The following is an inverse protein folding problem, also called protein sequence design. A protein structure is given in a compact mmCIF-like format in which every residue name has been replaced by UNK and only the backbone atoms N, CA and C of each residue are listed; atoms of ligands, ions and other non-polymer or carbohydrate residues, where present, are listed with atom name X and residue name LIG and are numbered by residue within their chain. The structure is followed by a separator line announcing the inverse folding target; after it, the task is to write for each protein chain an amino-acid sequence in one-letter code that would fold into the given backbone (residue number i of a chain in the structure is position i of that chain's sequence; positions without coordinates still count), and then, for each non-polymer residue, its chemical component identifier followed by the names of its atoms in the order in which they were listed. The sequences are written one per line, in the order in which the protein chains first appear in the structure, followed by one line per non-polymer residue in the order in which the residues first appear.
data_IF_810041362581
#
_entry.id   IF_810041362581
#
_cell.length_a   1.000
_cell.length_b   1.000
_cell.length_c   1.000
_cell.angle_alpha   90.00
_cell.angle_beta   90.00
_cell.angle_gamma   90.00
#
_symmetry.space_group_name_H-M   'P 1'
#
loop_
_entity.id
_entity.type
_entity.pdbx_description
1 polymer ?
#
# COMPACT_ATOMS: atom_id res chain seq x y z
N UNK A 1 3.62 -13.50 -66.50
CA UNK A 1 4.33 -13.63 -65.45
C UNK A 1 5.19 -12.54 -64.88
N UNK A 2 4.78 -12.25 -63.61
CA UNK A 2 5.63 -11.35 -63.02
C UNK A 2 6.12 -11.27 -61.89
N UNK A 3 7.48 -11.92 -60.96
CA UNK A 3 7.45 -12.89 -60.03
C UNK A 3 7.54 -12.18 -59.12
N UNK A 4 7.14 -12.62 -57.03
CA UNK A 4 7.76 -12.42 -56.40
C UNK A 4 8.06 -10.72 -55.58
N UNK A 5 7.27 -10.18 -55.07
CA UNK A 5 7.84 -9.11 -54.14
C UNK A 5 8.06 -9.45 -53.60
N UNK A 6 9.13 -9.55 -52.55
CA UNK A 6 9.54 -10.07 -50.87
C UNK A 6 8.32 -9.61 -50.52
N UNK A 7 7.16 -9.49 -49.86
CA UNK A 7 6.52 -9.19 -48.88
C UNK A 7 7.51 -8.81 -47.36
N UNK A 8 7.78 -7.38 -47.60
CA UNK A 8 8.51 -6.99 -46.25
C UNK A 8 7.70 -7.55 -45.07
N UNK A 9 8.20 -8.32 -44.50
CA UNK A 9 7.74 -9.29 -43.20
C UNK A 9 8.36 -7.88 -42.06
N UNK A 10 7.32 -7.07 -42.11
CA UNK A 10 7.09 -5.84 -40.99
C UNK A 10 7.60 -6.92 -39.56
N UNK A 11 9.02 -6.63 -38.99
CA UNK A 11 9.14 -7.62 -38.23
C UNK A 11 8.53 -6.93 -36.82
N UNK A 12 7.69 -7.77 -35.97
CA UNK A 12 6.59 -7.13 -34.98
C UNK A 12 7.48 -7.03 -33.74
N UNK A 13 9.08 -6.12 -34.25
CA UNK A 13 9.53 -4.92 -33.31
C UNK A 13 8.57 -4.31 -32.85
N UNK A 14 7.93 -3.90 -33.04
CA UNK A 14 7.00 -2.82 -32.64
C UNK A 14 6.15 -2.97 -32.05
N UNK A 15 5.51 -4.35 -31.82
CA UNK A 15 4.35 -5.17 -31.10
C UNK A 15 4.67 -5.64 -29.99
N UNK A 16 6.08 -5.70 -29.19
CA UNK A 16 6.46 -6.41 -28.57
C UNK A 16 7.93 -5.43 -28.05
N UNK A 17 8.22 -5.40 -26.57
CA UNK A 17 9.00 -5.23 -25.83
C UNK A 17 9.39 -5.56 -24.65
N UNK A 18 10.70 -5.58 -24.63
CA UNK A 18 11.49 -6.53 -23.76
C UNK A 18 11.13 -5.30 -22.27
N UNK A 19 10.51 -6.66 -21.21
CA UNK A 19 10.13 -6.03 -19.92
C UNK A 19 10.90 -6.65 -19.08
N UNK A 20 10.76 -6.11 -18.06
CA UNK A 20 11.10 -6.84 -16.34
C UNK A 20 10.17 -7.20 -15.69
N UNK A 21 10.10 -8.55 -15.64
CA UNK A 21 8.65 -9.20 -14.74
C UNK A 21 9.01 -10.11 -13.55
N UNK A 22 8.40 -10.05 -12.63
CA UNK A 22 8.71 -10.43 -10.90
C UNK A 22 8.50 -12.07 -11.51
N UNK A 23 9.79 -12.77 -11.60
CA UNK A 23 9.41 -14.33 -11.84
C UNK A 23 8.70 -14.95 -10.78
N UNK A 24 7.73 -15.92 -11.22
CA UNK A 24 7.00 -16.05 -10.29
C UNK A 24 6.77 -18.14 -10.10
N UNK A 25 7.31 -18.52 -9.24
CA UNK A 25 7.82 -20.19 -9.23
C UNK A 25 6.69 -21.04 -8.44
N UNK A 26 6.41 -22.32 -9.20
CA UNK A 26 5.58 -22.99 -8.22
C UNK A 26 6.65 -23.48 -7.08
N UNK A 27 5.86 -24.19 -5.93
CA UNK A 27 6.50 -24.40 -5.13
C UNK A 27 7.66 -25.74 -5.28
N UNK A 28 7.87 -26.74 -6.29
CA UNK A 28 8.30 -27.93 -6.61
C UNK A 28 9.81 -26.85 -7.66
N UNK A 29 9.50 -25.64 -7.96
CA UNK A 29 10.59 -25.27 -8.80
C UNK A 29 11.39 -24.23 -7.57
N UNK A 30 10.62 -23.85 -6.52
CA UNK A 30 11.70 -22.92 -5.12
C UNK A 30 12.62 -24.30 -5.13
N UNK A 31 11.90 -25.37 -4.79
CA UNK A 31 12.87 -26.24 -3.94
C UNK A 31 13.63 -26.87 -4.83
N UNK A 32 14.01 -26.83 -6.19
CA UNK A 32 14.54 -27.11 -6.67
C UNK A 32 15.89 -25.70 -7.00
N UNK A 33 15.58 -24.55 -7.18
CA UNK A 33 16.17 -23.90 -7.86
C UNK A 33 17.30 -23.68 -6.53
N UNK A 34 16.33 -23.15 -5.17
CA UNK A 34 16.89 -22.62 -4.08
C UNK A 34 17.33 -23.45 -3.10
N UNK A 35 17.49 -24.52 -3.40
CA UNK A 35 17.61 -25.63 -2.43
C UNK A 35 16.97 -26.28 -1.31
N UNK A 36 15.55 -25.29 -1.00
CA UNK A 36 14.63 -25.08 0.43
C UNK A 36 13.77 -26.71 0.38
N UNK A 37 13.18 -27.05 1.27
CA UNK A 37 12.48 -28.02 1.40
C UNK A 37 11.14 -27.77 1.28
N UNK A 38 9.84 -27.98 0.74
CA UNK A 38 8.31 -27.89 0.85
C UNK A 38 7.59 -27.37 2.37
N UNK A 39 8.67 -27.86 3.39
CA UNK A 39 8.35 -27.23 4.65
C UNK A 39 8.32 -26.08 4.80
N UNK A 40 9.64 -26.18 4.76
CA UNK A 40 10.11 -24.17 5.04
C UNK A 40 9.29 -23.43 4.22
N UNK A 41 8.75 -23.76 2.51
CA UNK A 41 8.50 -22.84 1.88
C UNK A 41 6.65 -22.67 2.77
N UNK A 42 5.91 -23.95 3.23
CA UNK A 42 4.83 -23.54 3.60
C UNK A 42 4.88 -22.92 4.91
N UNK A 43 6.08 -23.31 6.11
CA UNK A 43 6.18 -22.23 6.95
C UNK A 43 6.32 -20.81 7.26
N UNK A 44 7.11 -20.46 5.93
CA UNK A 44 7.28 -18.96 5.49
C UNK A 44 6.23 -18.55 4.99
N UNK A 45 4.89 -19.38 4.23
CA UNK A 45 4.04 -18.77 3.90
C UNK A 45 2.36 -18.76 4.78
N UNK A 46 2.82 -19.68 5.82
CA UNK A 46 2.08 -19.38 7.27
C UNK A 46 1.94 -18.36 8.20
N UNK A 47 3.47 -18.37 7.94
CA UNK A 47 4.35 -16.77 9.19
C UNK A 47 4.04 -15.42 8.55
N UNK A 48 3.43 -15.72 7.15
CA UNK A 48 2.99 -14.60 6.50
C UNK A 48 4.45 -13.93 5.53
N UNK A 49 5.33 -14.42 6.15
CA UNK A 49 7.25 -14.23 5.38
C UNK A 49 7.16 -14.76 3.82
N UNK A 50 6.56 -15.43 3.25
CA UNK A 50 6.34 -15.57 1.71
C UNK A 50 5.14 -15.44 1.64
N UNK A 51 4.58 -14.17 0.73
CA UNK A 51 3.78 -14.26 -0.13
C UNK A 51 2.73 -15.40 -1.31
N UNK A 52 2.16 -16.11 -0.83
CA UNK A 52 1.83 -16.92 -2.56
C UNK A 52 1.20 -16.41 -3.53
N UNK A 53 1.02 -16.41 -4.65
CA UNK A 53 0.32 -15.47 -5.54
C UNK A 53 -0.27 -16.55 -6.63
N UNK A 54 -1.95 -16.33 -6.21
CA UNK A 54 -2.50 -17.45 -7.19
C UNK A 54 -3.34 -16.79 -8.55
N UNK A 55 -2.39 -17.07 -9.63
CA UNK A 55 -2.10 -16.64 -11.22
C UNK A 55 -3.37 -17.77 -11.58
N UNK A 56 -4.74 -17.00 -12.44
CA UNK A 56 -5.15 -17.89 -13.26
C UNK A 56 -6.92 -18.29 -12.51
N UNK A 57 -7.91 -18.14 -13.72
CA UNK A 57 -9.45 -18.68 -13.70
C UNK A 57 -9.71 -19.57 -12.37
N UNK A 58 -8.70 -20.52 -12.19
CA UNK A 58 -9.15 -21.81 -11.48
C UNK A 58 -8.09 -22.18 -10.63
N UNK A 59 -7.42 -20.90 -9.75
CA UNK A 59 -6.45 -20.63 -8.81
C UNK A 59 -5.96 -21.59 -8.00
N UNK A 60 -5.74 -23.17 -8.01
CA UNK A 60 -5.36 -23.87 -7.32
C UNK A 60 -3.89 -24.32 -7.23
N UNK A 61 -2.72 -23.36 -7.14
CA UNK A 61 -1.43 -23.52 -7.13
C UNK A 61 -0.96 -22.60 -6.53
N UNK A 62 -0.46 -22.24 -5.70
CA UNK A 62 0.13 -21.06 -5.24
C UNK A 62 1.54 -21.19 -5.98
N UNK A 63 1.93 -19.73 -6.60
CA UNK A 63 3.17 -19.53 -7.24
C UNK A 63 4.15 -18.27 -5.99
N UNK A 64 5.07 -18.41 -5.92
CA UNK A 64 5.95 -17.74 -4.90
C UNK A 64 7.43 -17.27 -6.09
N UNK A 65 7.05 -15.52 -5.28
CA UNK A 65 7.99 -14.41 -5.79
C UNK A 65 9.21 -14.94 -5.64
N UNK A 66 10.39 -15.19 -6.61
CA UNK A 66 11.86 -15.58 -6.38
C UNK A 66 12.16 -14.75 -5.58
N UNK A 67 12.47 -13.44 -5.80
CA UNK A 67 12.89 -12.59 -5.21
C UNK A 67 12.71 -12.29 -3.27
N UNK A 68 11.35 -12.56 -2.79
CA UNK A 68 11.51 -13.14 -1.40
C UNK A 68 11.69 -14.28 -1.21
N UNK A 69 11.66 -15.41 -1.91
CA UNK A 69 12.51 -16.37 -1.48
C UNK A 69 14.15 -16.03 -1.06
N UNK A 70 14.71 -15.55 -1.96
CA UNK A 70 15.74 -15.04 -2.32
C UNK A 70 16.58 -14.42 -0.67
N UNK A 71 15.44 -13.33 -0.89
CA UNK A 71 15.66 -12.34 0.53
C UNK A 71 15.43 -13.15 1.87
N UNK A 72 14.19 -14.21 1.91
CA UNK A 72 14.31 -15.31 3.15
C UNK A 72 15.33 -15.84 3.28
N UNK A 73 16.31 -16.51 2.07
CA UNK A 73 17.81 -17.40 2.26
C UNK A 73 18.94 -16.22 3.11
N UNK A 74 18.61 -14.94 2.78
CA UNK A 74 19.59 -13.89 3.29
C UNK A 74 20.71 -13.78 1.47
N UNK A 75 20.31 -14.06 0.44
CA UNK A 75 20.91 -13.53 -0.40
C UNK A 75 20.45 -12.44 -1.08
N UNK A 76 21.55 -11.61 -0.97
CA UNK A 76 21.56 -10.14 -1.08
C UNK A 76 20.86 -9.81 -2.62
N UNK A 77 19.52 -9.12 -2.94
CA UNK A 77 19.36 -9.88 -4.15
C UNK A 77 19.38 -8.53 -5.49
N UNK A 78 20.84 -9.14 -5.66
CA UNK A 78 20.48 -8.77 -7.50
C UNK A 78 20.04 -9.44 -8.26
N UNK A 79 18.82 -10.19 -8.11
CA UNK A 79 18.35 -11.45 -8.91
C UNK A 79 17.46 -10.48 -10.18
N UNK A 80 18.29 -10.72 -11.03
CA UNK A 80 17.68 -10.55 -12.54
C UNK A 80 16.30 -10.20 -12.39
N UNK A 81 15.05 -9.70 -12.54
CA UNK A 81 13.69 -9.93 -13.07
C UNK A 81 13.80 -10.23 -14.75
N UNK A 82 13.49 -11.32 -14.85
CA UNK A 82 13.96 -12.21 -16.05
C UNK A 82 13.59 -11.28 -17.28
N UNK A 83 13.92 -10.95 -18.27
CA UNK A 83 13.60 -10.20 -19.33
C UNK A 83 12.79 -11.11 -20.14
N UNK A 84 11.06 -10.09 -20.65
CA UNK A 84 9.78 -11.13 -20.77
C UNK A 84 9.86 -10.03 -22.34
N UNK A 85 9.87 -11.14 -23.07
CA UNK A 85 8.74 -10.07 -24.33
C UNK A 85 7.46 -10.37 -24.63
N UNK A 86 6.79 -8.99 -23.94
CA UNK A 86 5.46 -8.46 -23.16
C UNK A 86 5.10 -8.00 -24.30
N UNK A 87 4.08 -8.74 -25.48
CA UNK A 87 2.81 -7.34 -26.34
C UNK A 87 2.42 -6.12 -25.91
N UNK A 88 2.65 -5.43 -26.62
CA UNK A 88 1.82 -3.90 -25.74
C UNK A 88 0.34 -3.64 -25.54
N UNK A 89 -0.54 -4.46 -26.12
CA UNK A 89 -1.61 -4.50 -25.29
C UNK A 89 -1.72 -5.08 -23.74
N UNK A 90 -0.87 -6.26 -23.06
CA UNK A 90 -0.64 -6.57 -22.25
C UNK A 90 0.38 -5.54 -21.23
N UNK A 91 1.47 -4.89 -21.79
CA UNK A 91 1.83 -4.03 -21.12
C UNK A 91 0.84 -2.61 -20.59
N UNK A 92 0.19 -2.19 -21.36
CA UNK A 92 -1.06 -1.09 -21.07
C UNK A 92 -1.88 -2.14 -20.37
N UNK A 93 -2.34 -3.34 -20.22
CA UNK A 93 -3.07 -3.44 -19.11
C UNK A 93 -2.70 -3.50 -17.63
N UNK A 94 -1.20 -4.18 -18.20
CA UNK A 94 -0.49 -3.91 -16.30
C UNK A 94 -0.14 -2.45 -15.88
N UNK A 95 0.34 -1.64 -16.80
CA UNK A 95 0.42 -0.47 -16.39
C UNK A 95 -0.91 0.08 -15.59
N UNK A 96 -2.56 0.16 -16.44
CA UNK A 96 -3.45 0.80 -16.13
C UNK A 96 -4.03 0.16 -14.70
N UNK A 97 -4.05 -1.26 -14.39
CA UNK A 97 -3.74 -2.13 -13.61
C UNK A 97 -2.95 -2.05 -12.39
N UNK A 98 -2.08 -1.44 -12.73
CA UNK A 98 -1.34 -1.16 -11.44
C UNK A 98 -1.27 0.36 -11.39
N UNK A 99 -1.67 0.94 -12.16
CA UNK A 99 -2.12 2.78 -11.55
C UNK A 99 -3.32 2.84 -10.77
N UNK A 100 -4.64 1.76 -11.23
CA UNK A 100 -5.72 1.77 -10.81
C UNK A 100 -5.31 1.11 -9.42
N UNK A 101 -4.22 0.56 -8.38
CA UNK A 101 -4.57 -0.41 -7.67
C UNK A 101 -3.42 0.75 -6.91
N UNK A 102 -2.66 1.48 -7.45
CA UNK A 102 -1.56 2.42 -6.82
C UNK A 102 -2.63 3.48 -6.31
N UNK A 103 -3.89 3.95 -7.35
CA UNK A 103 -4.48 4.98 -6.84
C UNK A 103 -5.55 5.00 -5.46
N UNK A 104 -5.95 3.52 -5.59
CA UNK A 104 -6.71 2.92 -4.44
C UNK A 104 -6.09 3.14 -3.29
N UNK A 105 -5.24 2.21 -3.21
CA UNK A 105 -4.57 2.22 -1.80
C UNK A 105 -4.08 4.04 -1.50
N UNK A 106 -3.76 4.51 -2.58
CA UNK A 106 -3.28 6.01 -1.84
C UNK A 106 -5.04 6.61 -1.40
N UNK A 107 -5.80 6.27 -2.03
CA UNK A 107 -7.32 6.81 -1.30
C UNK A 107 -7.57 6.03 0.34
N UNK A 108 -7.50 5.02 0.41
CA UNK A 108 -7.29 4.14 1.46
C UNK A 108 -6.28 4.64 2.67
N UNK A 109 -5.38 4.87 2.31
CA UNK A 109 -3.89 5.68 3.09
C UNK A 109 -4.90 7.21 3.78
N UNK A 110 -4.86 7.97 2.60
CA UNK A 110 -5.86 9.13 2.78
C UNK A 110 -7.24 9.15 3.73
N UNK A 111 -7.60 8.06 3.63
CA UNK A 111 -8.76 8.09 4.49
C UNK A 111 -8.63 7.74 5.71
N UNK A 112 -7.68 6.82 6.30
CA UNK A 112 -7.54 6.15 7.23
C UNK A 112 -6.87 7.50 8.41
N UNK A 113 -5.86 8.15 7.38
CA UNK A 113 -5.79 9.47 8.26
C UNK A 113 -6.29 10.19 8.96
N UNK A 114 -7.22 10.57 7.55
CA UNK A 114 -8.57 11.85 7.76
C UNK A 114 -8.87 11.10 9.56
N UNK A 115 -9.44 9.61 9.29
CA UNK A 115 -9.86 9.21 10.16
C UNK A 115 -9.20 9.91 11.44
N UNK A 116 -8.24 9.11 11.77
CA UNK A 116 -7.25 9.58 12.56
C UNK A 116 -6.94 11.05 12.90
N UNK A 117 -6.96 12.03 12.57
CA UNK A 117 -6.77 12.86 12.62
C UNK A 117 -7.94 13.45 13.47
N UNK A 118 -9.57 13.24 12.89
CA UNK A 118 -10.78 13.09 13.22
C UNK A 118 -10.82 12.68 14.93
N UNK A 119 -10.11 11.72 15.12
CA UNK A 119 -10.14 10.58 16.49
C UNK A 119 -9.26 11.32 17.60
N UNK A 120 -8.15 11.72 17.21
CA UNK A 120 -6.93 13.19 17.81
C UNK A 120 -8.00 14.36 18.03
N UNK A 121 -8.89 14.99 16.87
CA UNK A 121 -9.24 15.73 17.45
C UNK A 121 -10.42 16.28 18.62
N UNK A 122 -11.35 14.92 18.44
CA UNK A 122 -12.36 15.00 19.39
C UNK A 122 -11.64 14.40 20.91
N UNK A 123 -10.35 13.67 20.72
CA UNK A 123 -10.03 13.11 22.00
C UNK A 123 -8.83 14.60 22.36
N UNK A 124 -9.01 15.71 21.64
CA UNK A 124 -8.40 17.18 22.23
C UNK A 124 -9.54 18.32 22.86
N UNK A 125 -10.92 17.73 23.03
CA UNK A 125 -11.57 18.56 23.12
C UNK A 125 -11.32 19.41 24.82
N UNK A 126 -11.48 20.28 24.99
CA UNK A 126 -11.22 20.98 26.24
C UNK A 126 -12.11 20.15 27.26
N UNK A 127 -11.92 20.23 28.30
CA UNK A 127 -12.70 20.35 29.76
C UNK A 127 -13.70 21.30 29.84
N UNK A 128 -14.90 21.17 29.33
CA UNK A 128 -15.75 22.27 29.65
C UNK A 128 -15.64 22.94 31.51
N UNK A 129 -14.65 23.75 32.13
CA UNK A 129 -15.13 24.01 32.83
C UNK A 129 -16.33 24.32 33.67
N UNK A 130 -16.55 23.71 34.70
CA UNK A 130 -18.04 24.04 35.59
C UNK A 130 -18.17 25.39 35.44
N UNK A 131 -19.21 24.91 34.83
CA UNK A 131 -20.34 26.63 35.49
C UNK A 131 -20.38 26.98 36.72
N UNK A 132 -19.85 27.83 36.76
CA UNK A 132 -19.22 28.87 38.03
C UNK A 132 -21.46 29.01 38.48
N UNK A 133 -21.30 28.25 39.57
CA UNK A 133 -22.65 28.45 40.28
C UNK A 133 -22.62 29.72 41.08
N UNK A 134 -23.95 30.74 40.36
CA UNK A 134 -23.97 31.95 40.98
C UNK A 134 -24.38 31.83 42.24
N UNK A 135 -23.80 31.76 43.65
CA UNK A 135 -24.31 32.26 44.94
C UNK A 135 -25.06 33.59 45.29
N UNK A 136 -26.04 34.08 45.70
CA UNK A 136 -26.30 35.22 45.86
C UNK A 136 -26.12 35.25 46.98
N UNK A 137 -25.45 36.61 47.50
CA UNK A 137 -24.92 36.97 48.97
C UNK A 137 -25.21 38.47 49.16
N UNK A 138 -26.28 38.40 50.33
CA UNK A 138 -26.99 39.49 50.61
C UNK A 138 -26.02 40.58 50.77
N UNK A 139 -26.88 41.67 51.31
CA UNK A 139 -26.58 43.34 51.80
C UNK A 139 -25.47 43.42 53.12
N UNK A 140 -24.57 44.42 52.75
CA UNK A 140 -24.38 44.61 54.08
C UNK A 140 -24.01 46.01 53.70
N UNK A 141 -25.27 47.02 54.32
CA UNK A 141 -25.24 48.54 54.14
C UNK A 141 -24.16 48.41 55.58
N UNK A 142 -22.94 49.30 55.16
CA UNK A 142 -22.47 50.45 55.52
C UNK A 142 -21.52 51.41 55.36
N UNK A 143 -22.24 52.69 55.25
CA UNK A 143 -21.53 54.02 56.21
C UNK A 143 -20.39 54.30 54.95
N UNK A 144 -21.21 55.53 54.25
CA UNK A 144 -20.77 56.59 53.64
C UNK A 144 -20.37 57.86 54.66
N UNK A 145 -19.17 57.94 54.85
CA UNK A 145 -18.84 59.10 55.64
C UNK A 145 -18.34 59.95 54.63
N UNK A 146 -19.79 60.94 54.40
CA UNK A 146 -19.50 62.28 54.30
C UNK A 146 -18.73 63.28 54.99
N UNK A 147 -17.65 64.06 54.53
CA UNK A 147 -16.39 64.59 54.87
C UNK A 147 -16.04 65.54 53.58
N UNK A 148 -16.93 66.63 53.45
CA UNK A 148 -17.08 67.14 52.41
C UNK A 148 -17.28 68.90 53.18
N UNK A 149 -16.54 69.94 53.81
CA UNK A 149 -16.26 70.67 54.05
C UNK A 149 -16.92 71.81 53.33
N UNK A 150 -17.65 72.92 53.94
CA UNK A 150 -18.20 74.33 53.17
C UNK A 150 -17.51 75.55 54.76
N UNK A 151 -17.01 76.59 54.15
CA UNK A 151 -16.67 77.55 54.54
C UNK A 151 -16.14 77.64 55.98
#
# INVERSE_FOLDING_TARGET
MNANQPRKRRTDREKYQWTHLPLLLRSNMVQRVFGVSARDIQRWAKEGRLKPVYTGLKGKQPKYPTLQVAALLGLDAGLPAAPVLVGQDLRETITQCTAATLNRFRKEIQEDLRQELAALAVARKPERAPARVHAPRRGAETAVVAGGGTY
#
